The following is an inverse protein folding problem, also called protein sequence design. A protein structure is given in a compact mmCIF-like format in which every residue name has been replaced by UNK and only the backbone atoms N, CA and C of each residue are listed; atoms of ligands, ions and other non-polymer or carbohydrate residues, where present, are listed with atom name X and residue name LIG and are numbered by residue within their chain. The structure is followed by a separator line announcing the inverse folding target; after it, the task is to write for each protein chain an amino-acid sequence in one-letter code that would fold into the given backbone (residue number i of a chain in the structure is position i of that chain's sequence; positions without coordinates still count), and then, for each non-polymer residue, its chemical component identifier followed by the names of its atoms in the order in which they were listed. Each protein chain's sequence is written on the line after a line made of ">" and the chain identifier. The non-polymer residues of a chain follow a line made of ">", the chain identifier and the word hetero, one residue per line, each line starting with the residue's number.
data_IF_409736922316
#
_entry.id   IF_409736922316
#
_cell.length_a   1.000
_cell.length_b   1.000
_cell.length_c   1.000
_cell.angle_alpha   90.00
_cell.angle_beta   90.00
_cell.angle_gamma   90.00
#
_symmetry.space_group_name_H-M   'P 1'
#
loop_
_entity.id
_entity.type
_entity.pdbx_description
1 polymer ?
#
# COMPACT_ATOMS: atom_id res chain seq x y z
N UNK A 1 2.91 9.83 18.57
CA UNK A 1 3.67 10.17 17.14
C UNK A 1 2.57 9.66 16.63
N UNK A 2 2.42 9.94 15.08
CA UNK A 2 1.29 9.62 13.99
C UNK A 2 2.08 9.54 13.09
N UNK A 3 1.35 9.36 12.07
CA UNK A 3 1.64 9.16 10.47
C UNK A 3 1.17 11.12 9.45
N UNK A 4 1.92 11.71 9.37
CA UNK A 4 2.14 12.95 8.65
C UNK A 4 2.10 12.74 7.60
N UNK A 5 2.71 11.83 6.54
CA UNK A 5 2.63 11.68 5.06
C UNK A 5 2.35 10.27 4.91
N UNK A 6 1.70 9.80 3.66
CA UNK A 6 1.55 8.13 3.34
C UNK A 6 2.04 8.69 1.73
N UNK A 7 2.79 7.63 1.23
CA UNK A 7 3.50 7.54 0.43
C UNK A 7 2.76 6.40 -0.43
N UNK A 8 2.13 6.25 -1.77
CA UNK A 8 1.99 5.42 -2.67
C UNK A 8 3.09 5.28 -3.97
N UNK A 9 3.22 4.13 -4.17
CA UNK A 9 3.77 4.23 -5.39
C UNK A 9 3.51 2.86 -6.31
N UNK A 10 2.45 2.92 -7.24
CA UNK A 10 2.03 1.84 -7.92
C UNK A 10 3.35 1.56 -8.90
N UNK A 11 3.60 0.03 -9.09
CA UNK A 11 4.40 -0.82 -9.66
C UNK A 11 3.62 -1.10 -11.03
N UNK A 12 2.30 -2.13 -11.18
CA UNK A 12 1.92 -2.63 -12.03
C UNK A 12 0.33 -2.58 -11.68
N UNK A 13 -0.84 -3.30 -12.41
CA UNK A 13 -1.48 -3.37 -13.10
C UNK A 13 -2.25 -3.85 -13.90
N UNK A 14 -2.52 -5.17 -13.52
CA UNK A 14 -2.99 -6.66 -14.26
C UNK A 14 -4.25 -7.45 -14.22
N UNK A 15 -4.93 -7.73 -14.84
CA UNK A 15 -6.05 -8.33 -14.62
C UNK A 15 -7.40 -8.23 -15.96
N UNK A 16 -8.81 -7.95 -15.53
CA UNK A 16 -9.61 -7.84 -16.54
C UNK A 16 -10.66 -6.70 -16.51
N UNK A 17 -11.91 -6.75 -17.12
CA UNK A 17 -12.66 -5.64 -17.04
C UNK A 17 -14.11 -5.72 -15.78
N UNK A 18 -13.80 -7.08 -14.76
CA UNK A 18 -14.17 -7.05 -13.58
C UNK A 18 -12.99 -7.12 -12.71
N UNK A 19 -12.07 -7.60 -12.14
CA UNK A 19 -10.55 -8.02 -11.39
C UNK A 19 -9.56 -6.69 -12.08
N UNK A 20 -9.27 -6.05 -11.01
CA UNK A 20 -8.07 -5.46 -11.15
C UNK A 20 -6.87 -5.66 -10.26
N UNK A 21 -5.71 -6.36 -10.46
CA UNK A 21 -4.89 -6.23 -9.39
C UNK A 21 -3.75 -5.15 -9.51
N UNK A 22 -3.60 -4.41 -8.83
CA UNK A 22 -2.68 -3.41 -8.29
C UNK A 22 -1.73 -3.94 -7.41
N UNK A 23 -0.25 -3.81 -7.85
CA UNK A 23 0.94 -3.98 -6.77
C UNK A 23 1.86 -3.02 -6.52
N UNK A 24 2.18 -2.36 -5.76
CA UNK A 24 3.07 -0.85 -5.20
C UNK A 24 3.72 -1.29 -4.01
N UNK A 25 4.74 0.25 -3.88
CA UNK A 25 5.18 0.27 -2.43
C UNK A 25 4.81 1.53 -2.06
N UNK A 26 4.78 1.49 -0.70
CA UNK A 26 4.40 2.40 0.51
C UNK A 26 5.50 2.74 1.19
N UNK A 27 5.46 3.99 1.59
CA UNK A 27 6.34 4.82 2.92
C UNK A 27 5.53 5.78 3.04
N UNK A 28 5.77 5.46 5.08
CA UNK A 28 4.71 5.78 5.93
C UNK A 28 6.16 7.00 6.39
N UNK A 29 5.87 8.62 6.71
CA UNK A 29 7.19 9.27 7.61
C UNK A 29 6.09 10.33 8.71
N UNK A 30 6.66 10.82 10.05
CA UNK A 30 6.16 10.98 10.78
C UNK A 30 6.60 11.81 11.00
N UNK A 31 7.01 12.85 11.70
CA UNK A 31 6.94 14.36 12.37
C UNK A 31 8.73 14.32 11.87
N UNK A 32 8.74 15.71 11.10
CA UNK A 32 10.47 16.17 10.22
C UNK A 32 10.85 14.92 9.40
N UNK A 33 9.40 14.47 8.31
CA UNK A 33 10.08 13.54 7.43
C UNK A 33 10.66 12.48 7.95
N UNK A 34 10.34 11.60 9.01
CA UNK A 34 11.08 10.65 9.81
C UNK A 34 10.52 9.68 9.14
N UNK A 35 11.38 8.67 8.14
CA UNK A 35 10.22 7.30 7.79
C UNK A 35 10.10 6.40 9.27
N UNK A 36 8.94 6.15 9.28
CA UNK A 36 8.04 5.23 10.10
C UNK A 36 8.23 3.87 10.01
N UNK A 37 7.49 3.69 8.58
CA UNK A 37 7.49 2.48 8.21
C UNK A 37 7.57 2.34 6.48
N UNK A 38 8.20 1.41 5.98
CA UNK A 38 7.84 1.13 4.21
C UNK A 38 7.60 -0.46 4.46
N UNK A 39 7.11 -0.68 3.26
CA UNK A 39 6.89 -2.04 2.66
C UNK A 39 6.28 -2.09 1.33
N UNK A 40 5.50 -2.86 1.22
CA UNK A 40 4.68 -3.41 -0.29
C UNK A 40 3.45 -3.88 -0.05
N UNK A 41 2.69 -3.57 -1.03
CA UNK A 41 0.80 -3.62 -0.94
C UNK A 41 0.76 -4.48 -2.33
N UNK A 42 -0.72 -5.18 -2.22
CA UNK A 42 -1.34 -5.74 -3.51
C UNK A 42 -2.82 -5.48 -2.97
N UNK A 43 -3.65 -4.59 -3.89
CA UNK A 43 -5.19 -3.97 -3.91
C UNK A 43 -5.41 -4.86 -4.84
N UNK A 44 -6.68 -5.36 -4.72
CA UNK A 44 -7.55 -6.16 -5.47
C UNK A 44 -8.54 -5.55 -5.64
N UNK A 45 -9.02 -4.55 -7.02
CA UNK A 45 -10.47 -3.31 -7.18
C UNK A 45 -10.95 -3.97 -8.07
N UNK A 46 -12.34 -4.08 -7.48
CA UNK A 46 -13.63 -4.46 -8.47
C UNK A 46 -14.12 -3.30 -8.65
N UNK A 47 -15.07 -3.60 -10.19
CA UNK A 47 -16.21 -2.64 -10.46
C UNK A 47 -17.59 -2.82 -10.21
N UNK A 48 -17.45 -1.43 -9.10
CA UNK A 48 -19.27 -1.50 -9.18
C UNK A 48 -19.83 -0.66 -9.50
N UNK A 49 -20.97 -0.81 -10.14
CA UNK A 49 -21.93 0.37 -10.81
C UNK A 49 -20.94 1.79 -11.74
N UNK A 50 -19.99 0.89 -12.60
CA UNK A 50 -18.80 1.59 -13.29
C UNK A 50 -17.81 1.93 -12.92
N UNK A 51 -17.68 2.53 -11.25
CA UNK A 51 -16.75 2.71 -10.98
C UNK A 51 -15.83 1.40 -10.40
N UNK A 52 -14.17 2.19 -10.28
CA UNK A 52 -13.48 0.70 -9.17
C UNK A 52 -13.14 1.31 -7.72
N UNK A 53 -13.29 0.17 -7.32
CA UNK A 53 -13.41 0.74 -5.68
C UNK A 53 -12.51 -0.45 -5.56
N UNK A 54 -11.56 -0.30 -4.09
CA UNK A 54 -10.69 -1.38 -3.36
C UNK A 54 -12.17 -2.40 -2.86
N UNK A 55 -11.75 -3.77 -3.22
CA UNK A 55 -12.71 -4.62 -3.10
C UNK A 55 -11.74 -5.81 -1.90
N UNK A 56 -10.00 -5.68 -2.16
CA UNK A 56 -9.56 -5.95 -0.93
C UNK A 56 -7.97 -5.52 -1.39
N UNK A 57 -7.47 -5.02 0.29
CA UNK A 57 -6.29 -4.69 0.05
C UNK A 57 -5.48 -5.49 1.56
N UNK A 58 -4.24 -5.80 0.99
CA UNK A 58 -2.72 -6.06 1.87
C UNK A 58 -1.97 -5.49 2.05
N UNK A 59 -1.09 -4.93 2.73
CA UNK A 59 -0.17 -4.43 3.02
C UNK A 59 1.24 -5.12 4.70
N UNK A 60 2.55 -5.50 3.89
CA UNK A 60 3.17 -5.41 4.90
C UNK A 60 4.53 -5.02 4.71
N UNK A 61 5.37 -4.78 5.92
CA UNK A 61 6.49 -3.95 6.20
C UNK A 61 7.54 -4.83 5.50
N UNK A 62 8.41 -3.61 4.72
CA UNK A 62 9.48 -4.15 4.27
C UNK A 62 11.10 -4.00 5.74
N UNK A 63 10.47 -3.27 6.54
CA UNK A 63 11.36 -2.51 7.54
C UNK A 63 12.15 -3.71 8.21
N UNK A 64 13.26 -4.44 8.39
CA UNK A 64 14.09 -5.08 8.97
C UNK A 64 13.77 -5.37 10.92
N UNK A 65 13.62 -6.48 10.76
CA UNK A 65 12.83 -6.84 11.81
C UNK A 65 13.97 -6.72 13.74
N UNK A 66 13.69 -5.88 13.89
CA UNK A 66 13.76 -5.37 15.38
C UNK A 66 13.96 -6.65 16.32
N UNK A 67 15.37 -6.95 16.41
CA UNK A 67 15.44 -8.22 17.69
C UNK A 67 15.50 -7.06 18.59
N UNK A 68 14.54 -7.09 19.64
CA UNK A 68 14.70 -6.87 21.37
C UNK A 68 15.43 -7.99 21.97
N UNK A 69 16.38 -7.05 22.98
CA UNK A 69 18.22 -7.41 23.50
C UNK A 69 16.46 -8.28 24.49
#
# INVERSE_FOLDING_TARGET
>A
MGIKDFKLTTHDVVGNDDLLVETGSYEMYGDKNAVIDKGKYVVAWKKENGNWKLYRDIANTSMPMVRSK
#
